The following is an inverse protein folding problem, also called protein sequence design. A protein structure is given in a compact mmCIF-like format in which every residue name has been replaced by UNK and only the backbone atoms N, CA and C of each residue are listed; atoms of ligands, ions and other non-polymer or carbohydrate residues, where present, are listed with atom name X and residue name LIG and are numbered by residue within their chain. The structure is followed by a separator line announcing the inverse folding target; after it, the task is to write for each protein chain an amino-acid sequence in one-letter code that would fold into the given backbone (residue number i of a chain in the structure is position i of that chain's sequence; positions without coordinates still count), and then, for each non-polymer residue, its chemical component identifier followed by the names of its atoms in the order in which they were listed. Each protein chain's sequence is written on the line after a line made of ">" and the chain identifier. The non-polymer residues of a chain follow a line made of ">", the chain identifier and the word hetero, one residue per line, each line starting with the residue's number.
data_IF_451407787467
#
_entry.id   IF_451407787467
#
_cell.length_a   1.000
_cell.length_b   1.000
_cell.length_c   1.000
_cell.angle_alpha   90.00
_cell.angle_beta   90.00
_cell.angle_gamma   90.00
#
_symmetry.space_group_name_H-M   'P 1'
#
loop_
_entity.id
_entity.type
_entity.pdbx_description
1 polymer ?
#
# COMPACT_ATOMS: atom_id res chain seq x y z
N UNK A 1 19.54 -24.90 -16.57
CA UNK A 1 18.21 -25.02 -16.91
C UNK A 1 17.81 -24.52 -15.48
N UNK A 2 16.51 -23.79 -15.80
CA UNK A 2 15.92 -22.89 -15.20
C UNK A 2 15.08 -23.43 -13.80
N UNK A 3 14.84 -22.63 -12.58
CA UNK A 3 13.98 -23.00 -11.76
C UNK A 3 13.69 -21.52 -10.94
N UNK A 4 13.30 -20.73 -11.95
CA UNK A 4 12.43 -19.23 -11.93
C UNK A 4 11.19 -19.68 -11.08
N UNK A 5 11.47 -19.68 -9.56
CA UNK A 5 10.23 -20.10 -8.77
C UNK A 5 10.56 -18.60 -7.71
N UNK A 6 10.79 -17.18 -8.08
CA UNK A 6 9.75 -16.67 -7.45
C UNK A 6 8.22 -16.63 -7.45
N UNK A 7 8.10 -16.51 -5.60
CA UNK A 7 6.59 -16.26 -5.48
C UNK A 7 5.94 -15.26 -6.17
N UNK A 8 5.00 -15.80 -6.77
CA UNK A 8 3.64 -14.96 -7.38
C UNK A 8 3.71 -13.89 -6.43
N UNK A 9 4.02 -12.67 -6.46
CA UNK A 9 3.64 -11.66 -5.31
C UNK A 9 2.49 -11.80 -5.78
N UNK A 10 1.44 -11.52 -4.73
CA UNK A 10 0.41 -11.56 -5.14
C UNK A 10 -0.10 -10.31 -4.87
N UNK A 11 -0.52 -10.42 -6.64
CA UNK A 11 -0.66 -8.57 -6.99
C UNK A 11 -1.88 -8.33 -5.97
N UNK A 12 -2.04 -7.56 -4.52
CA UNK A 12 -3.33 -6.93 -4.39
C UNK A 12 -4.33 -6.35 -4.99
N UNK A 13 -5.05 -6.51 -5.36
CA UNK A 13 -6.05 -5.44 -5.31
C UNK A 13 -6.38 -4.28 -4.85
N UNK A 14 -6.99 -2.99 -5.55
CA UNK A 14 -7.98 -2.55 -4.51
C UNK A 14 -9.09 -2.74 -4.19
N UNK A 15 -9.64 -3.66 -4.83
CA UNK A 15 -10.99 -4.69 -4.40
C UNK A 15 -10.50 -5.69 -3.70
N UNK A 16 -9.49 -6.47 -3.55
CA UNK A 16 -9.01 -7.19 -2.79
C UNK A 16 -8.70 -6.61 -1.15
N UNK A 17 -8.00 -5.07 -1.21
CA UNK A 17 -8.23 -4.01 0.31
C UNK A 17 -9.33 -4.29 0.63
N UNK A 18 -10.64 -3.75 -0.04
CA UNK A 18 -11.55 -3.80 0.58
C UNK A 18 -12.29 -5.13 0.94
N UNK A 19 -12.53 -6.05 -0.07
CA UNK A 19 -12.94 -7.48 0.29
C UNK A 19 -12.12 -7.87 2.06
N UNK A 20 -10.90 -7.57 2.71
CA UNK A 20 -10.60 -8.23 3.21
C UNK A 20 -10.39 -6.70 5.14
N UNK A 21 -11.28 -5.56 4.59
CA UNK A 21 -10.95 -4.32 5.37
C UNK A 21 -9.56 -4.04 5.05
N UNK A 22 -9.17 -4.02 4.06
CA UNK A 22 -7.46 -3.38 4.69
C UNK A 22 -7.39 -1.85 4.26
N UNK A 23 -6.66 -0.40 4.71
CA UNK A 23 -6.45 0.35 4.03
C UNK A 23 -4.92 0.50 2.81
N UNK A 24 -4.83 0.93 1.52
CA UNK A 24 -3.92 1.37 1.21
C UNK A 24 -2.95 2.26 1.96
N UNK A 25 -1.80 1.76 2.01
CA UNK A 25 -0.66 2.48 2.72
C UNK A 25 0.51 3.54 1.74
N UNK A 26 0.40 4.29 2.18
CA UNK A 26 1.63 4.71 1.36
C UNK A 26 2.96 5.27 1.92
N UNK A 27 4.36 4.91 1.72
CA UNK A 27 5.24 5.46 2.72
C UNK A 27 6.02 5.77 1.40
N UNK A 28 7.18 7.05 1.88
CA UNK A 28 8.04 7.53 1.36
C UNK A 28 9.55 6.86 1.27
N UNK A 29 10.13 6.58 1.18
CA UNK A 29 11.76 5.81 1.35
C UNK A 29 12.55 6.98 1.68
N UNK A 30 12.48 8.02 0.69
CA UNK A 30 13.10 9.23 0.90
C UNK A 30 13.10 9.83 2.04
N UNK A 31 12.14 10.27 2.50
CA UNK A 31 11.57 11.25 3.55
C UNK A 31 11.02 10.94 4.84
N UNK A 32 10.48 8.95 4.69
CA UNK A 32 10.07 8.37 5.77
C UNK A 32 8.67 8.65 6.00
N UNK A 33 8.08 9.60 5.33
CA UNK A 33 6.59 9.88 5.10
C UNK A 33 5.59 8.60 4.65
N UNK A 34 4.76 8.36 5.80
CA UNK A 34 3.62 7.41 5.23
C UNK A 34 2.34 8.12 6.28
N UNK A 35 1.34 7.72 5.32
CA UNK A 35 0.05 8.23 4.80
C UNK A 35 -1.13 7.61 4.11
N UNK A 36 -2.03 6.79 5.00
CA UNK A 36 -3.22 6.29 4.30
C UNK A 36 -3.97 7.08 3.05
N UNK A 37 -4.42 6.63 2.39
CA UNK A 37 -4.70 6.38 1.20
C UNK A 37 -6.18 6.47 0.76
N UNK A 38 -6.77 7.14 0.21
CA UNK A 38 -8.57 7.03 0.11
C UNK A 38 -8.57 5.79 -0.93
N UNK A 39 -8.86 4.83 -0.96
CA UNK A 39 -9.22 3.43 -1.97
C UNK A 39 -9.89 3.61 -3.02
N UNK A 40 -11.21 5.22 -2.48
CA UNK A 40 -12.01 4.93 -3.32
C UNK A 40 -11.83 5.82 -4.79
N UNK A 41 -10.32 6.64 -4.68
CA UNK A 41 -9.96 7.13 -5.88
C UNK A 41 -9.32 6.14 -6.94
N UNK A 42 -9.53 5.00 -7.26
CA UNK A 42 -8.96 4.26 -7.49
C UNK A 42 -9.87 2.97 -7.85
N UNK A 43 -9.67 2.20 -9.08
CA UNK A 43 -10.48 1.32 -9.71
C UNK A 43 -10.06 0.30 -8.79
N UNK A 44 -11.09 -0.85 -8.38
CA UNK A 44 -10.94 -2.32 -7.58
C UNK A 44 -9.83 -2.98 -8.25
N UNK A 45 -10.03 -3.01 -10.07
CA UNK A 45 -9.13 -3.80 -10.97
C UNK A 45 -7.65 -3.32 -10.34
N UNK A 46 -7.43 -2.37 -9.67
CA UNK A 46 -5.99 -1.43 -9.84
C UNK A 46 -5.32 -2.41 -9.13
N UNK A 47 -3.73 -2.45 -9.07
CA UNK A 47 -3.05 -3.26 -8.44
C UNK A 47 -2.33 -2.28 -7.48
N UNK A 48 -2.14 -2.41 -6.09
CA UNK A 48 -1.49 -1.94 -5.09
C UNK A 48 -0.23 -1.32 -5.13
N UNK A 49 0.58 -2.32 -5.42
CA UNK A 49 1.97 -2.13 -5.70
C UNK A 49 2.72 -1.07 -7.16
N UNK A 50 1.45 -1.16 -7.73
CA UNK A 50 1.43 -0.26 -9.40
C UNK A 50 1.17 0.96 -9.13
N UNK A 51 0.61 1.21 -7.79
CA UNK A 51 -0.14 2.90 -7.52
C UNK A 51 1.14 3.95 -6.83
N UNK A 52 2.21 3.23 -6.41
CA UNK A 52 3.49 3.65 -6.29
C UNK A 52 4.08 4.32 -7.25
N UNK A 53 4.45 4.01 -8.81
CA UNK A 53 5.05 4.41 -9.79
C UNK A 53 4.39 5.15 -10.55
N UNK A 54 2.92 5.63 -10.16
CA UNK A 54 2.44 7.08 -10.31
C UNK A 54 2.23 8.35 -9.49
N UNK A 55 2.63 7.58 -8.19
CA UNK A 55 2.77 8.67 -7.30
C UNK A 55 3.90 9.55 -7.23
N UNK A 56 4.46 10.92 -6.27
CA UNK A 56 5.12 11.63 -5.86
C UNK A 56 4.94 11.47 -4.38
N UNK A 57 5.78 11.32 -3.26
CA UNK A 57 6.20 12.29 -2.30
C UNK A 57 5.75 13.73 -2.22
N UNK A 58 4.41 14.02 -1.53
CA UNK A 58 3.77 15.62 -1.67
C UNK A 58 4.40 16.20 -0.70
N UNK A 59 5.25 15.54 -0.04
CA UNK A 59 6.70 16.54 1.36
C UNK A 59 7.89 16.82 0.36
N UNK A 60 8.69 15.33 -0.28
CA UNK A 60 10.03 16.04 -0.59
C UNK A 60 9.81 16.19 -2.22
N UNK A 61 8.85 15.90 -2.90
CA UNK A 61 9.00 15.47 -4.22
C UNK A 61 9.11 14.29 -4.77
N UNK A 62 10.03 13.33 -4.04
CA UNK A 62 10.76 12.24 -4.85
C UNK A 62 9.61 11.44 -4.89
N UNK A 63 9.97 10.42 -6.41
CA UNK A 63 9.54 9.49 -7.06
C UNK A 63 9.47 7.71 -6.19
N UNK A 64 10.23 7.57 -5.20
CA UNK A 64 11.00 6.94 -4.32
C UNK A 64 9.75 6.75 -3.08
N UNK A 65 8.37 6.45 -3.69
CA UNK A 65 7.63 5.59 -2.50
C UNK A 65 7.56 4.64 -3.07
N UNK A 66 6.10 3.94 -1.87
CA UNK A 66 6.01 2.43 -2.07
C UNK A 66 4.59 2.65 -1.27
N UNK A 67 3.65 1.66 -2.22
CA UNK A 67 2.30 1.27 -1.57
C UNK A 67 2.00 -0.21 -1.42
N UNK A 68 1.64 -0.04 0.00
CA UNK A 68 1.15 -1.41 0.43
C UNK A 68 0.01 -1.81 1.19
N UNK A 69 -0.55 -2.73 1.12
CA UNK A 69 -1.45 -3.43 2.05
C UNK A 69 -1.73 -3.29 3.85
N UNK A 70 -1.98 -2.73 4.27
CA UNK A 70 -2.24 -1.79 5.82
C UNK A 70 -3.54 -2.98 6.37
N UNK A 71 -3.15 -3.68 6.86
CA UNK A 71 -4.64 -4.79 7.58
C UNK A 71 -4.44 -3.81 8.78
N UNK A 72 -5.69 -3.93 9.27
CA UNK A 72 -6.16 -3.73 11.05
C UNK A 72 -5.24 -4.79 11.53
N UNK A 73 -4.75 -4.41 12.26
CA UNK A 73 -3.81 -4.84 13.71
C UNK A 73 -4.96 -5.98 14.47
N UNK A 74 -5.13 -7.01 14.21
CA UNK A 74 -6.12 -7.69 15.02
C UNK A 74 -6.04 -8.02 17.00
N UNK A 75 -4.60 -7.57 17.18
CA UNK A 75 -4.34 -7.72 18.52
C UNK A 75 -4.90 -6.37 19.12
N UNK A 76 -5.26 -5.22 18.34
CA UNK A 76 -5.48 -3.81 19.28
C UNK A 76 -7.17 -3.39 18.37
N UNK A 77 -7.54 -3.70 17.02
CA UNK A 77 -8.49 -3.09 16.77
C UNK A 77 -8.44 -1.56 16.03
N UNK A 78 -6.75 -1.29 16.59
CA UNK A 78 -6.53 0.20 16.41
C UNK A 78 -5.96 0.28 15.05
N UNK A 79 -6.03 1.05 14.18
CA UNK A 79 -4.90 1.86 13.45
C UNK A 79 -4.17 2.49 14.08
N UNK A 80 -2.44 2.58 13.24
CA UNK A 80 -1.10 2.77 14.05
C UNK A 80 -0.98 3.92 14.03
N UNK A 81 -1.98 4.83 13.58
CA UNK A 81 -1.91 6.43 13.68
C UNK A 81 -2.65 6.63 15.22
N UNK A 82 -3.47 5.18 16.23
CA UNK A 82 -3.79 5.66 17.01
C UNK A 82 -3.20 5.25 18.79
N UNK A 83 -1.68 5.14 18.30
CA UNK A 83 -1.13 5.31 19.55
C UNK A 83 -0.84 6.61 20.15
N UNK A 84 -1.49 7.30 20.73
CA UNK A 84 -1.04 8.26 21.72
C UNK A 84 -0.28 7.90 23.23
#
# INVERSE_FOLDING_TARGET
>A
MCSASGPAETAITIGDLKSRDQRLGINCNYCGRFRYMADSSYRPSTVVAGIAGSLTCARCGSDDVETFAVARTEKHGYWPAERS
#
